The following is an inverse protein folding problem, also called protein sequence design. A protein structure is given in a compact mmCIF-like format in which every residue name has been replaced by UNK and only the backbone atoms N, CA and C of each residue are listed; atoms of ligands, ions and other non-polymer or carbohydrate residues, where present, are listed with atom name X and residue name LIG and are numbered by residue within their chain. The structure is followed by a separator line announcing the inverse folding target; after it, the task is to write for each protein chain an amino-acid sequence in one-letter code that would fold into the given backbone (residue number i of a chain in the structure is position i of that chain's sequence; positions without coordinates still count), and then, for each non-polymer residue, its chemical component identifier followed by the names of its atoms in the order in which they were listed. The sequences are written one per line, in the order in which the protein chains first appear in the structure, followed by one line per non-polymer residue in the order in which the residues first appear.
data_IF_836538431508
#
_entry.id   IF_836538431508
#
_cell.length_a   1.000
_cell.length_b   1.000
_cell.length_c   1.000
_cell.angle_alpha   90.00
_cell.angle_beta   90.00
_cell.angle_gamma   90.00
#
_symmetry.space_group_name_H-M   'P 1'
#
loop_
_entity.id
_entity.type
_entity.pdbx_description
1 polymer ?
#
# COMPACT_ATOMS: atom_id res chain seq x y z
N UNK A 1 11.49 1.23 -10.77
CA UNK A 1 12.48 1.55 -11.57
C UNK A 1 12.99 2.78 -11.65
N UNK A 2 12.20 3.86 -11.41
CA UNK A 2 12.24 5.31 -11.74
C UNK A 2 13.69 5.69 -9.54
N UNK A 3 13.61 4.99 -9.10
CA UNK A 3 14.41 5.19 -7.90
C UNK A 3 15.98 5.03 -8.23
N UNK A 4 16.57 4.16 -9.69
CA UNK A 4 17.93 3.70 -9.80
C UNK A 4 18.02 4.82 -10.89
N UNK A 5 17.49 5.94 -11.62
CA UNK A 5 17.57 6.78 -12.12
C UNK A 5 17.89 8.33 -11.43
N UNK A 6 18.45 8.56 -11.28
CA UNK A 6 18.14 9.85 -10.40
C UNK A 6 18.66 10.68 -11.42
N UNK A 7 18.98 10.72 -12.27
CA UNK A 7 19.28 11.80 -13.48
C UNK A 7 18.14 12.43 -14.01
N UNK A 8 17.20 11.70 -14.12
CA UNK A 8 15.98 11.78 -14.51
C UNK A 8 14.63 12.53 -13.67
N UNK A 9 15.64 12.56 -12.54
CA UNK A 9 15.08 13.07 -11.16
C UNK A 9 15.88 15.08 -11.18
N UNK A 10 16.59 15.18 -11.64
CA UNK A 10 17.40 15.91 -11.58
C UNK A 10 16.98 17.66 -11.32
N UNK A 11 15.45 18.33 -12.30
CA UNK A 11 15.49 19.20 -12.07
C UNK A 11 14.23 19.12 -12.08
N UNK A 12 13.77 20.38 -10.99
CA UNK A 12 12.42 20.31 -10.55
C UNK A 12 11.18 19.78 -11.70
N UNK A 13 11.15 21.11 -12.79
CA UNK A 13 10.26 20.57 -13.42
C UNK A 13 10.06 18.63 -14.14
N UNK A 14 11.09 18.14 -14.17
CA UNK A 14 11.03 16.74 -14.51
C UNK A 14 10.74 15.95 -13.30
N UNK A 15 10.77 16.57 -12.14
CA UNK A 15 10.33 15.68 -10.34
C UNK A 15 8.64 16.03 -10.52
N UNK A 16 8.35 17.17 -11.33
CA UNK A 16 6.87 17.65 -11.29
C UNK A 16 6.46 15.97 -12.51
N UNK A 17 6.28 16.53 -14.08
CA UNK A 17 6.04 15.45 -14.17
C UNK A 17 5.99 14.03 -14.78
N UNK A 18 6.86 13.64 -13.80
CA UNK A 18 8.05 12.56 -14.44
C UNK A 18 7.29 11.14 -12.62
N UNK A 19 7.36 12.34 -11.54
CA UNK A 19 6.98 11.40 -10.32
C UNK A 19 5.62 12.00 -9.31
N UNK A 20 4.91 12.81 -9.54
CA UNK A 20 4.24 13.56 -9.29
C UNK A 20 2.79 13.78 -10.16
N UNK A 21 2.93 13.88 -11.54
CA UNK A 21 1.95 14.16 -12.51
C UNK A 21 1.27 12.64 -12.49
N UNK A 22 1.25 11.49 -12.44
CA UNK A 22 1.27 10.29 -12.83
C UNK A 22 -0.20 9.98 -11.39
N UNK A 23 0.35 9.75 -10.22
CA UNK A 23 -0.54 9.72 -8.85
C UNK A 23 -1.46 10.95 -9.19
N UNK A 24 -1.49 12.06 -9.75
CA UNK A 24 -2.17 13.29 -9.52
C UNK A 24 -3.84 12.49 -10.51
N UNK A 25 -2.74 12.33 -11.89
CA UNK A 25 -3.79 12.02 -12.84
C UNK A 25 -4.23 10.61 -12.36
N UNK A 26 -4.22 9.77 -12.05
CA UNK A 26 -4.66 8.24 -11.51
C UNK A 26 -5.78 9.42 -10.44
N UNK A 27 -5.48 9.79 -9.14
CA UNK A 27 -6.13 10.18 -8.22
C UNK A 27 -7.57 10.82 -9.02
N UNK A 28 -7.26 11.86 -9.85
CA UNK A 28 -8.54 12.71 -10.69
C UNK A 28 -9.55 11.50 -11.32
N UNK A 29 -8.55 10.97 -12.20
CA UNK A 29 -9.44 9.39 -12.87
C UNK A 29 -10.11 8.83 -11.64
N UNK A 30 -10.27 8.22 -10.56
CA UNK A 30 -10.58 7.64 -9.61
C UNK A 30 -11.22 8.57 -9.33
N UNK A 31 -11.68 9.46 -8.57
CA UNK A 31 -12.31 10.76 -8.08
C UNK A 31 -13.53 10.83 -9.27
N UNK A 32 -13.33 11.11 -10.36
CA UNK A 32 -14.41 11.58 -11.41
C UNK A 32 -15.11 10.20 -11.46
N UNK A 33 -14.34 9.21 -12.10
CA UNK A 33 -15.17 8.08 -12.18
C UNK A 33 -16.08 7.36 -11.55
N UNK A 34 -15.62 7.30 -9.99
CA UNK A 34 -16.46 6.51 -9.09
C UNK A 34 -17.45 7.89 -8.78
N UNK A 35 -16.65 9.08 -8.54
CA UNK A 35 -18.40 10.17 -8.59
C UNK A 35 -19.06 9.96 -9.68
N UNK A 36 -18.91 10.47 -10.66
CA UNK A 36 -20.02 9.58 -12.00
C UNK A 36 -21.01 8.80 -11.35
N UNK A 37 -19.95 7.29 -11.09
CA UNK A 37 -20.82 6.13 -10.81
C UNK A 37 -21.93 6.21 -9.52
N UNK A 38 -21.92 7.19 -8.08
CA UNK A 38 -22.20 7.16 -7.58
C UNK A 38 -23.08 8.16 -7.27
N UNK A 39 -22.54 9.57 -7.70
CA UNK A 39 -23.41 10.62 -8.35
C UNK A 39 -24.43 10.63 -8.74
N UNK A 40 -24.39 9.87 -9.86
CA UNK A 40 -25.20 9.83 -11.06
C UNK A 40 -25.47 8.33 -11.76
N UNK A 41 -25.99 7.31 -10.78
CA UNK A 41 -26.33 5.96 -10.86
C UNK A 41 -27.80 6.41 -12.09
N UNK A 42 -27.14 6.01 -13.29
CA UNK A 42 -28.40 5.46 -14.89
C UNK A 42 -29.83 4.75 -14.24
N UNK A 43 -29.54 4.27 -12.84
CA UNK A 43 -30.41 2.95 -12.85
C UNK A 43 -31.06 2.93 -11.09
N UNK A 44 -31.65 1.99 -10.82
CA UNK A 44 -32.46 2.22 -9.09
C UNK A 44 -31.13 0.87 -8.77
N UNK A 45 -30.53 1.17 -7.88
CA UNK A 45 -29.71 0.42 -6.77
C UNK A 45 -30.47 -0.48 -6.07
N UNK A 46 -29.53 -1.82 -5.97
CA UNK A 46 -30.67 -2.86 -5.32
C UNK A 46 -30.22 -3.17 -3.71
N UNK A 47 -30.45 -3.17 -3.27
CA UNK A 47 -30.36 -3.32 -1.83
C UNK A 47 -30.17 -5.22 -1.36
N UNK A 48 -28.66 -5.70 -1.15
CA UNK A 48 -28.43 -6.98 -0.58
C UNK A 48 -27.77 -6.80 0.42
N UNK A 49 -28.76 -7.22 1.83
CA UNK A 49 -28.41 -7.90 3.14
C UNK A 49 -27.22 -8.90 3.24
N UNK A 50 -26.88 -9.96 2.06
CA UNK A 50 -26.36 -10.94 2.33
C UNK A 50 -24.98 -10.33 1.57
N UNK A 51 -24.50 -9.29 0.72
CA UNK A 51 -23.03 -9.07 0.53
C UNK A 51 -22.66 -7.84 2.03
N UNK A 52 -21.31 -7.91 1.03
CA UNK A 52 -20.69 -7.01 2.54
C UNK A 52 -20.64 -5.29 2.18
N UNK A 53 -20.85 -5.31 1.16
CA UNK A 53 -21.77 -4.04 0.65
C UNK A 53 -23.07 -3.85 0.54
N UNK A 54 -24.02 -3.52 1.60
CA UNK A 54 -25.36 -2.91 1.97
C UNK A 54 -26.04 -2.81 0.44
N UNK A 55 -25.72 -1.69 0.04
CA UNK A 55 -25.71 -0.92 -1.30
C UNK A 55 -24.97 -1.30 -2.96
N UNK A 56 -25.58 -2.69 -3.34
CA UNK A 56 -25.19 -3.30 -4.64
C UNK A 56 -25.54 -1.38 -5.90
N UNK A 57 -24.83 -1.06 -6.53
CA UNK A 57 -24.44 -0.46 -7.66
C UNK A 57 -25.05 -0.79 -8.72
N UNK A 58 -26.25 -0.70 -9.31
CA UNK A 58 -26.94 -1.29 -10.78
C UNK A 58 -25.89 -0.96 -11.71
N UNK A 59 -25.08 -0.29 -11.65
CA UNK A 59 -24.26 0.01 -12.75
C UNK A 59 -23.20 -0.94 -12.76
N UNK A 60 -22.93 -2.03 -12.00
CA UNK A 60 -22.28 -3.81 -12.28
C UNK A 60 -23.23 -4.27 -12.90
N UNK A 61 -24.19 -3.89 -12.94
CA UNK A 61 -24.97 -4.91 -13.83
C UNK A 61 -24.43 -5.08 -15.39
N UNK A 62 -24.08 -4.02 -15.82
CA UNK A 62 -23.85 -3.63 -16.96
C UNK A 62 -22.78 -4.25 -17.26
N UNK A 63 -22.67 -5.18 -18.06
CA UNK A 63 -21.14 -5.73 -18.78
C UNK A 63 -20.22 -5.40 -18.68
N UNK A 64 -20.48 -3.93 -19.72
CA UNK A 64 -19.17 -3.00 -20.13
C UNK A 64 -18.82 -2.51 -19.61
N UNK A 65 -19.19 -2.02 -18.11
CA UNK A 65 -18.47 -1.23 -17.19
C UNK A 65 -18.22 -2.33 -15.90
N UNK A 66 -18.49 -3.33 -15.85
CA UNK A 66 -18.49 -4.58 -14.96
C UNK A 66 -16.62 -5.10 -15.74
N UNK A 67 -16.74 -5.10 -17.06
CA UNK A 67 -15.56 -5.77 -17.90
C UNK A 67 -14.60 -4.47 -17.79
N UNK A 68 -14.97 -3.54 -17.80
CA UNK A 68 -14.13 -2.57 -17.86
C UNK A 68 -13.38 -2.47 -16.53
N UNK A 69 -14.30 -1.94 -15.38
CA UNK A 69 -13.62 -2.04 -14.03
C UNK A 69 -12.57 -3.53 -13.67
N UNK A 70 -12.92 -4.48 -14.09
CA UNK A 70 -12.05 -6.06 -14.08
C UNK A 70 -10.90 -5.73 -14.67
N UNK A 71 -11.06 -5.44 -16.08
CA UNK A 71 -10.22 -5.36 -16.97
C UNK A 71 -9.05 -4.15 -16.66
N UNK A 72 -9.21 -3.28 -16.46
CA UNK A 72 -8.76 -1.81 -16.39
C UNK A 72 -8.21 -1.74 -15.33
N UNK A 73 -9.18 -1.82 -13.72
CA UNK A 73 -8.87 -1.11 -12.52
C UNK A 73 -8.19 -2.22 -12.01
N UNK A 74 -8.55 -3.59 -12.47
CA UNK A 74 -8.24 -4.70 -11.33
C UNK A 74 -7.12 -5.04 -12.26
N UNK A 75 -7.13 -6.39 -13.37
CA UNK A 75 -6.36 -7.03 -13.91
C UNK A 75 -4.96 -6.55 -14.44
N UNK A 76 -5.40 -5.00 -14.87
CA UNK A 76 -4.15 -4.27 -15.43
C UNK A 76 -3.17 -4.05 -14.88
N UNK A 77 -3.84 -3.29 -13.27
CA UNK A 77 -2.55 -2.88 -12.36
C UNK A 77 -2.14 -4.06 -11.74
N UNK A 78 -2.53 -5.39 -11.76
CA UNK A 78 -2.02 -6.72 -10.99
C UNK A 78 -0.40 -6.96 -11.51
N UNK A 79 -1.11 -7.10 -12.90
CA UNK A 79 -0.13 -7.20 -14.27
C UNK A 79 1.22 -6.57 -14.05
N UNK A 80 0.68 -4.95 -13.53
CA UNK A 80 1.92 -4.15 -14.09
C UNK A 80 2.84 -4.28 -12.51
N UNK A 81 1.81 -4.43 -11.53
CA UNK A 81 3.10 -4.22 -10.13
C UNK A 81 3.89 -5.97 -10.00
N UNK A 82 3.05 -6.92 -10.66
CA UNK A 82 3.68 -8.38 -10.93
C UNK A 82 4.86 -7.95 -12.02
N UNK A 83 5.00 -7.59 -13.30
CA UNK A 83 6.09 -7.56 -13.79
C UNK A 83 6.73 -6.20 -13.10
N UNK A 84 6.88 -5.44 -12.65
CA UNK A 84 7.74 -4.58 -11.74
C UNK A 84 8.55 -4.92 -10.80
N UNK A 85 7.80 -5.70 -10.01
CA UNK A 85 8.22 -6.42 -8.75
C UNK A 85 8.98 -7.45 -9.18
N UNK A 86 8.76 -8.08 -10.13
CA UNK A 86 9.76 -9.47 -10.75
C UNK A 86 11.00 -8.73 -11.14
N UNK A 87 10.96 -7.41 -12.09
CA UNK A 87 11.84 -6.34 -12.48
C UNK A 87 12.64 -6.26 -11.55
N UNK A 88 12.20 -5.93 -10.39
CA UNK A 88 13.14 -5.17 -9.42
C UNK A 88 13.59 -5.90 -8.42
N UNK A 89 13.74 -7.23 -8.45
CA UNK A 89 13.79 -8.04 -7.83
C UNK A 89 15.43 -8.77 -8.50
N UNK A 90 15.38 -8.56 -9.88
CA UNK A 90 16.50 -9.29 -10.29
C UNK A 90 17.20 -8.13 -10.60
N UNK A 91 16.76 -6.70 -10.40
CA UNK A 91 17.75 -5.26 -10.84
C UNK A 91 18.54 -5.66 -9.19
N UNK A 92 17.83 -6.00 -7.57
CA UNK A 92 18.39 -5.72 -6.84
C UNK A 92 19.30 -7.11 -6.43
N UNK A 93 18.89 -8.29 -7.12
CA UNK A 93 19.71 -9.24 -6.95
C UNK A 93 21.27 -8.74 -8.25
N UNK A 94 20.93 -8.23 -9.28
CA UNK A 94 22.36 -7.99 -10.29
C UNK A 94 23.19 -6.92 -9.56
N UNK A 95 22.72 -6.11 -9.13
CA UNK A 95 23.05 -4.60 -8.08
C UNK A 95 23.72 -5.04 -7.21
N UNK A 96 23.44 -6.18 -6.41
CA UNK A 96 24.17 -6.74 -5.14
C UNK A 96 25.16 -7.05 -5.59
N UNK A 97 25.50 -7.93 -6.80
CA UNK A 97 26.20 -8.70 -7.74
C UNK A 97 27.74 -7.54 -8.01
N UNK A 98 27.11 -6.31 -8.52
CA UNK A 98 27.80 -5.59 -9.19
C UNK A 98 28.25 -4.85 -8.65
N UNK A 99 27.89 -3.89 -7.42
CA UNK A 99 28.10 -2.93 -6.85
C UNK A 99 29.11 -3.29 -5.05
N UNK A 100 30.52 -2.90 -5.18
CA UNK A 100 30.67 -3.19 -3.71
C UNK A 100 31.43 -1.97 -3.19
N UNK A 101 29.77 -0.49 -3.71
CA UNK A 101 29.84 0.33 -2.64
C UNK A 101 28.67 0.55 -1.57
N UNK A 102 29.14 0.53 -0.61
CA UNK A 102 28.64 0.15 0.49
C UNK A 102 27.30 1.22 1.13
N UNK A 103 27.76 2.16 0.79
CA UNK A 103 27.53 3.16 1.69
C UNK A 103 25.99 3.84 0.77
N UNK A 104 26.06 4.30 -0.58
CA UNK A 104 24.67 4.35 -1.37
C UNK A 104 23.74 3.38 -1.22
N UNK A 105 24.25 1.87 -1.45
CA UNK A 105 23.56 0.65 -0.93
C UNK A 105 22.53 0.60 -0.35
N UNK A 106 22.84 0.97 1.22
CA UNK A 106 21.85 0.93 2.19
C UNK A 106 20.76 1.84 2.25
N UNK A 107 20.82 3.26 1.74
CA UNK A 107 19.70 3.77 1.32
C UNK A 107 18.86 3.19 0.26
N UNK A 108 19.60 2.86 -1.48
CA UNK A 108 18.39 1.96 -1.78
C UNK A 108 18.14 0.86 -1.32
N UNK A 109 18.89 0.31 -0.81
CA UNK A 109 18.28 -1.04 -0.19
C UNK A 109 16.68 -1.11 0.58
N UNK A 110 16.97 -0.38 1.64
CA UNK A 110 15.85 0.30 1.89
C UNK A 110 14.22 0.40 1.35
N UNK A 111 14.34 1.37 0.09
CA UNK A 111 13.63 1.65 -0.40
C UNK A 111 12.90 0.70 -1.43
N UNK A 112 13.68 -0.60 -1.83
CA UNK A 112 13.85 -1.47 -2.53
C UNK A 112 12.89 -2.44 -1.49
N UNK A 113 13.53 -2.63 -0.25
CA UNK A 113 12.77 -3.22 0.86
C UNK A 113 11.36 -3.26 0.58
N UNK A 114 10.68 -1.94 1.20
CA UNK A 114 9.65 -1.61 1.30
C UNK A 114 8.81 -1.65 0.14
N UNK A 115 8.86 -1.51 -1.05
CA UNK A 115 8.32 -1.52 -2.83
C UNK A 115 8.27 -3.14 -2.95
N UNK A 116 9.34 -4.21 -2.10
CA UNK A 116 9.37 -5.31 -2.41
C UNK A 116 8.02 -5.63 -1.19
N UNK A 117 7.90 -5.59 0.21
CA UNK A 117 6.84 -5.58 0.96
C UNK A 117 5.81 -5.36 0.21
N UNK A 118 5.61 -4.56 0.20
CA UNK A 118 4.50 -3.69 -0.83
C UNK A 118 3.76 -4.74 -1.52
N UNK A 119 4.60 -4.83 -2.58
CA UNK A 119 4.96 -6.05 -3.55
C UNK A 119 3.84 -7.35 -3.48
N UNK A 120 4.78 -7.78 -2.19
CA UNK A 120 4.37 -8.85 -1.68
C UNK A 120 2.51 -9.33 -0.86
N UNK A 121 2.50 -8.11 -0.27
CA UNK A 121 1.44 -7.82 0.29
C UNK A 121 0.73 -8.10 -0.84
N UNK A 122 0.21 -6.91 -2.40
CA UNK A 122 -0.49 -7.43 -3.09
C UNK A 122 -0.77 -8.77 -3.27
N UNK A 123 0.73 -9.28 -3.59
CA UNK A 123 0.18 -10.91 -4.39
C UNK A 123 -0.03 -11.75 -3.52
N UNK A 124 0.24 -11.41 -2.01
CA UNK A 124 -0.45 -12.60 -1.34
C UNK A 124 -2.18 -12.16 -1.41
N UNK A 125 -2.72 -11.25 -0.85
CA UNK A 125 -3.77 -10.83 -0.49
C UNK A 125 -4.91 -10.57 -1.75
N UNK A 126 -4.14 -9.96 -2.89
CA UNK A 126 -4.85 -9.64 -4.40
C UNK A 126 -5.26 -10.81 -4.82
N UNK A 127 -3.77 -11.51 -5.18
CA UNK A 127 -3.80 -12.35 -6.29
C UNK A 127 -4.64 -13.42 -6.33
N UNK A 128 -5.34 -14.13 -5.16
CA UNK A 128 -6.65 -14.75 -5.35
C UNK A 128 -7.17 -14.63 -6.16
N UNK A 129 -8.19 -13.33 -5.29
CA UNK A 129 -8.91 -12.39 -6.16
C UNK A 129 -9.04 -12.50 -7.42
N UNK A 130 -8.21 -11.78 -8.03
CA UNK A 130 -7.69 -11.57 -9.38
C UNK A 130 -7.64 -13.03 -10.31
N UNK A 131 -6.71 -13.97 -9.56
CA UNK A 131 -6.75 -15.47 -10.31
C UNK A 131 -8.45 -15.75 -10.40
N UNK A 132 -9.42 -15.95 -9.43
CA UNK A 132 -10.63 -16.42 -9.69
C UNK A 132 -11.62 -15.39 -10.95
N UNK A 133 -10.95 -14.27 -10.78
CA UNK A 133 -12.12 -13.65 -11.79
C UNK A 133 -11.42 -13.75 -13.14
N UNK A 134 -9.82 -14.36 -13.17
CA UNK A 134 -9.57 -14.56 -14.68
C UNK A 134 -10.08 -16.16 -14.95
N UNK A 135 -10.37 -17.15 -14.15
CA UNK A 135 -11.18 -18.45 -14.10
C UNK A 135 -12.66 -18.19 -14.43
N UNK A 136 -13.24 -17.25 -14.08
CA UNK A 136 -14.67 -17.08 -14.47
C UNK A 136 -14.68 -16.00 -15.67
N UNK A 137 -14.03 -15.92 -16.27
CA UNK A 137 -13.69 -15.20 -17.82
C UNK A 137 -13.26 -15.93 -18.64
N UNK A 138 -12.54 -17.08 -17.96
CA UNK A 138 -12.60 -18.37 -18.68
C UNK A 138 -13.47 -19.07 -19.38
N UNK A 139 -14.72 -18.75 -18.32
CA UNK A 139 -15.69 -19.65 -18.39
C UNK A 139 -16.16 -20.57 -17.32
N UNK A 140 -15.13 -20.56 -16.20
CA UNK A 140 -15.58 -21.01 -15.09
C UNK A 140 -16.88 -20.78 -14.41
N UNK A 141 -18.18 -21.76 -14.03
CA UNK A 141 -19.32 -21.64 -13.32
C UNK A 141 -19.71 -20.69 -12.26
N UNK A 142 -20.55 -19.94 -12.38
CA UNK A 142 -20.38 -18.72 -10.78
C UNK A 142 -21.17 -19.65 -9.51
N UNK A 143 -21.42 -21.39 -9.87
CA UNK A 143 -22.49 -21.99 -8.84
C UNK A 143 -21.41 -22.90 -8.30
N UNK A 144 -20.06 -22.89 -8.63
CA UNK A 144 -18.89 -23.87 -8.11
C UNK A 144 -18.14 -23.12 -7.16
N UNK A 145 -18.10 -22.03 -7.13
CA UNK A 145 -16.97 -21.07 -6.69
C UNK A 145 -17.59 -19.16 -5.82
N UNK A 146 -18.38 -19.50 -5.91
CA UNK A 146 -19.24 -17.98 -5.37
C UNK A 146 -18.79 -17.83 -3.61
N UNK A 147 -18.92 -19.25 -3.03
CA UNK A 147 -17.78 -19.15 -1.70
C UNK A 147 -16.20 -18.82 -1.46
N UNK A 148 -15.89 -19.84 -2.22
CA UNK A 148 -14.11 -19.03 -2.40
C UNK A 148 -14.51 -17.58 -3.11
N UNK A 149 -15.19 -17.29 -4.29
CA UNK A 149 -14.47 -15.47 -4.34
C UNK A 149 -15.14 -14.60 -3.23
N UNK A 150 -16.05 -15.14 -2.51
CA UNK A 150 -16.41 -14.02 -1.18
C UNK A 150 -15.20 -14.06 0.03
N UNK A 151 -14.22 -15.16 0.24
CA UNK A 151 -13.12 -15.38 0.72
C UNK A 151 -11.85 -14.60 0.18
N UNK A 152 -11.84 -14.51 -1.12
CA UNK A 152 -10.91 -13.93 -1.97
C UNK A 152 -11.14 -12.41 -2.16
N UNK A 153 -11.91 -11.89 -1.86
CA UNK A 153 -12.89 -10.64 -1.82
C UNK A 153 -12.16 -10.18 -0.33
N UNK A 154 -12.61 -10.71 0.72
CA UNK A 154 -12.29 -9.95 2.14
C UNK A 154 -10.89 -10.20 2.53
N UNK A 155 -10.71 -11.36 2.32
CA UNK A 155 -9.14 -11.38 2.50
C UNK A 155 -8.00 -10.13 1.69
N UNK A 156 -8.70 -9.49 0.30
CA UNK A 156 -8.35 -8.44 -0.27
C UNK A 156 -8.43 -7.41 0.49
N UNK A 157 -9.34 -7.19 1.34
CA UNK A 157 -9.59 -5.87 2.00
C UNK A 157 -8.35 -6.17 3.47
N UNK A 158 -7.66 -7.30 3.84
CA UNK A 158 -6.21 -6.45 4.55
C UNK A 158 -5.37 -5.99 3.59
N UNK A 159 -5.35 -6.13 2.36
CA UNK A 159 -4.12 -4.94 2.33
C UNK A 159 -4.60 -3.64 2.37
N UNK A 160 -5.81 -2.85 2.96
CA UNK A 160 -5.88 -1.70 3.37
C UNK A 160 -5.52 -1.51 4.58
N UNK A 161 -5.50 -2.75 5.58
CA UNK A 161 -4.87 -2.53 6.89
C UNK A 161 -4.19 -2.64 7.04
N UNK A 162 -2.70 -3.76 6.51
CA UNK A 162 -1.36 -3.88 6.68
C UNK A 162 -0.99 -2.77 5.81
N UNK A 163 -1.20 -2.27 4.36
CA UNK A 163 -0.52 -0.79 4.20
C UNK A 163 0.00 0.21 4.65
N UNK A 164 -0.75 0.58 5.50
CA UNK A 164 0.05 1.51 6.56
C UNK A 164 1.55 1.02 7.24
N UNK A 165 1.40 -0.21 8.21
CA UNK A 165 2.29 -0.98 8.88
C UNK A 165 3.58 -1.19 7.92
N UNK A 166 3.43 -1.77 6.37
CA UNK A 166 4.17 -1.95 5.35
C UNK A 166 5.11 -0.71 5.47
N UNK A 167 4.38 0.47 5.17
CA UNK A 167 4.76 1.78 4.51
C UNK A 167 5.94 2.67 6.17
N UNK A 168 5.63 1.70 7.21
CA UNK A 168 6.35 2.89 8.18
C UNK A 168 7.26 2.10 8.57
N UNK A 169 7.18 0.60 8.27
CA UNK A 169 8.56 -0.03 9.09
C UNK A 169 10.09 -0.11 8.76
N UNK A 170 10.07 0.36 6.82
CA UNK A 170 11.13 1.34 6.60
C UNK A 170 11.79 2.22 6.95
N UNK A 171 10.97 3.22 7.55
CA UNK A 171 10.96 4.80 8.30
C UNK A 171 11.93 4.63 9.20
N UNK A 172 13.21 4.26 9.27
CA UNK A 172 14.09 3.82 10.51
C UNK A 172 14.04 5.39 11.15
N UNK A 173 13.99 6.74 10.88
CA UNK A 173 13.70 8.03 11.36
C UNK A 173 12.74 7.83 12.03
N UNK A 174 11.43 7.20 11.76
CA UNK A 174 10.15 7.54 12.50
C UNK A 174 10.42 6.57 13.69
N UNK A 175 10.94 5.22 13.70
CA UNK A 175 10.92 4.14 14.46
C UNK A 175 12.13 4.66 15.67
N UNK A 176 12.91 5.35 15.54
CA UNK A 176 14.10 6.16 16.28
C UNK A 176 12.79 6.90 17.13
N UNK A 177 11.83 7.83 16.01
CA UNK A 177 11.81 8.93 17.34
C UNK A 177 10.58 8.49 17.91
N UNK A 178 9.50 7.13 17.39
CA UNK A 178 8.67 6.44 18.19
C UNK A 178 9.57 5.82 19.78
N UNK A 179 10.65 4.82 19.31
CA UNK A 179 11.54 4.55 20.52
C UNK A 179 12.07 5.44 21.49
N UNK A 180 12.29 6.65 21.19
CA UNK A 180 12.65 7.71 21.76
C UNK A 180 11.88 8.14 22.97
N UNK A 181 10.27 8.22 22.04
CA UNK A 181 9.20 9.25 22.80
C UNK A 181 8.69 7.75 23.93
N UNK A 182 8.86 6.45 23.62
CA UNK A 182 8.38 4.88 24.38
C UNK A 182 9.60 5.18 25.51
N UNK A 183 10.97 5.26 25.03
CA UNK A 183 12.24 5.01 25.98
C UNK A 183 12.15 6.61 27.20
N UNK A 184 12.05 7.30 27.26
CA UNK A 184 11.70 8.99 27.70
C UNK A 184 10.83 8.80 28.65
N UNK A 185 9.14 8.70 28.36
CA UNK A 185 8.24 8.01 29.53
C UNK A 185 8.92 7.04 30.34
N UNK A 186 9.93 6.05 29.79
CA UNK A 186 10.21 5.15 31.12
C UNK A 186 11.44 6.07 32.08
N UNK A 187 11.75 6.65 31.15
CA UNK A 187 12.90 7.76 32.32
C UNK A 187 12.49 8.70 33.38
N UNK A 188 11.41 9.38 33.25
CA UNK A 188 10.36 10.81 33.64
C UNK A 188 9.59 9.51 35.02
N UNK A 189 9.73 8.26 34.98
CA UNK A 189 9.21 7.71 35.98
C UNK A 189 10.23 7.20 37.76
N UNK A 190 11.73 7.74 37.16
CA UNK A 190 13.17 7.23 37.91
C UNK A 190 13.49 8.29 38.39
N UNK A 191 13.31 9.75 38.94
CA UNK A 191 13.87 10.48 39.43
C UNK A 191 13.10 10.11 40.63
N UNK A 192 13.93 9.35 41.03
CA UNK A 192 13.88 9.27 42.83
C UNK A 192 14.15 11.18 43.41
N UNK A 193 13.14 11.28 44.06
CA UNK A 193 13.03 12.36 45.12
C UNK A 193 13.66 11.61 45.97
N UNK A 194 15.15 13.05 46.16
CA UNK A 194 15.88 12.75 46.96
C UNK A 194 15.20 13.61 48.15
N UNK A 195 15.06 13.06 49.14
CA UNK A 195 14.70 13.80 50.55
C UNK A 195 16.00 15.02 50.61
N UNK A 196 15.92 15.87 50.40
CA UNK A 196 16.61 17.21 50.90
C UNK A 196 16.50 17.16 52.44
N UNK A 197 17.95 16.55 52.43
CA UNK A 197 18.27 16.53 54.14
C UNK A 197 18.84 17.87 54.72
N UNK A 198 18.11 18.94 54.90
CA UNK A 198 18.50 20.59 55.35
C UNK A 198 19.56 20.11 56.78
N UNK A 199 20.81 20.14 56.29
CA UNK A 199 21.66 20.50 57.23
C UNK A 199 21.83 21.84 58.09
N UNK A 200 20.74 22.11 58.55
CA UNK A 200 21.15 23.06 59.53
C UNK A 200 22.82 23.41 60.53
N UNK A 201 23.63 24.01 59.49
CA UNK A 201 25.18 24.65 59.98
C UNK A 201 24.54 25.81 61.20
N UNK A 202 24.40 24.91 62.27
CA UNK A 202 25.00 26.19 63.38
C UNK A 202 26.14 26.76 63.23
N UNK A 203 26.13 28.40 63.06
CA UNK A 203 27.35 29.26 63.51
C UNK A 203 26.87 29.75 64.68
N UNK A 204 28.33 29.84 65.15
CA UNK A 204 28.78 30.20 67.09
C UNK A 204 28.31 29.73 68.28
#
# INVERSE_FOLDING_TARGET
ILIFHDRWLSTRRKRIFIHYLPPILLLLYCFICYGIVYFFPFCVNSINYYAAACIVCCTYNNNVFSLWETIVNQILPHLIIIIFSVALILRALWQNHRAHQQIQWRKHRRMTIQLLSISFLYLIFSFPNTFMIFLYLCGLPSNTSGDVKKYAEFFSDFIILFFPFVCILPLSKLRNKIRKILLCRKRRQTRFIRPEILTLRQTK
#
